data_IF_180082557004
#
_entry.id   IF_180082557004
#
_cell.length_a   1.000
_cell.length_b   1.000
_cell.length_c   1.000
_cell.angle_alpha   90.00
_cell.angle_beta   90.00
_cell.angle_gamma   90.00
#
_symmetry.space_group_name_H-M   'P 1'
#
loop_
_entity.id
_entity.type
_entity.pdbx_description
1 polymer ?
#
# COMPACT_ATOMS: atom_id res chain seq x y z
N UNK A 1 -15.69 -29.33 -0.43
CA UNK A 1 -16.00 -28.02 -0.73
C UNK A 1 -14.44 -27.02 -0.30
N UNK A 2 -14.05 -27.14 0.56
CA UNK A 2 -12.68 -26.35 1.17
C UNK A 2 -11.87 -26.56 0.73
N UNK A 3 -11.38 -27.18 -0.31
CA UNK A 3 -10.18 -27.27 -1.13
C UNK A 3 -10.04 -26.64 -2.51
N UNK A 4 -11.29 -25.61 -2.83
CA UNK A 4 -10.95 -24.82 -3.85
C UNK A 4 -10.85 -23.14 -3.43
N UNK A 5 -11.15 -23.50 -2.01
CA UNK A 5 -10.30 -21.71 -1.19
C UNK A 5 -9.31 -21.80 -0.91
N UNK A 6 -8.61 -22.63 -0.96
CA UNK A 6 -7.01 -22.99 -0.44
C UNK A 6 -6.16 -23.04 -2.01
N UNK A 7 -6.79 -22.99 -2.60
CA UNK A 7 -6.23 -23.27 -4.49
C UNK A 7 -6.84 -21.81 -4.94
N UNK A 8 -7.48 -20.86 -4.79
CA UNK A 8 -8.10 -20.07 -5.29
C UNK A 8 -7.03 -19.06 -4.63
N UNK A 9 -7.18 -18.82 -3.36
CA UNK A 9 -5.91 -17.93 -2.37
C UNK A 9 -4.61 -18.53 -2.89
N UNK A 10 -3.75 -19.83 -3.09
CA UNK A 10 -2.71 -20.33 -3.69
C UNK A 10 -2.25 -19.44 -5.07
N UNK A 11 -3.61 -19.37 -5.72
CA UNK A 11 -3.64 -19.44 -7.32
C UNK A 11 -3.23 -17.18 -7.35
N UNK A 12 -3.78 -16.54 -6.64
CA UNK A 12 -4.02 -15.43 -5.92
C UNK A 12 -2.25 -15.31 -5.74
N UNK A 13 -1.84 -15.86 -4.82
CA UNK A 13 -0.84 -15.47 -4.09
C UNK A 13 0.25 -16.19 -5.27
N UNK A 14 0.46 -17.19 -5.95
CA UNK A 14 1.47 -17.54 -7.07
C UNK A 14 1.42 -16.59 -8.62
N UNK A 15 0.53 -15.94 -8.59
CA UNK A 15 -0.41 -14.72 -9.53
C UNK A 15 0.54 -13.56 -9.24
N UNK A 16 0.68 -13.40 -8.33
CA UNK A 16 0.92 -12.21 -7.26
C UNK A 16 2.84 -12.28 -7.32
N UNK A 17 2.94 -13.53 -7.12
CA UNK A 17 4.23 -13.76 -7.10
C UNK A 17 4.94 -13.56 -8.51
N UNK A 18 4.24 -14.12 -9.39
CA UNK A 18 4.71 -14.16 -10.46
C UNK A 18 4.82 -12.94 -11.54
N UNK A 19 3.89 -11.84 -11.18
CA UNK A 19 3.96 -10.27 -11.38
C UNK A 19 4.81 -9.74 -10.80
N UNK A 20 4.95 -9.76 -9.23
CA UNK A 20 6.15 -8.99 -8.93
C UNK A 20 7.39 -8.51 -9.24
N UNK A 21 7.73 -9.62 -9.93
CA UNK A 21 9.31 -9.39 -10.39
C UNK A 21 9.00 -8.31 -11.61
N UNK A 22 7.81 -7.83 -12.05
CA UNK A 22 8.12 -6.57 -13.17
C UNK A 22 7.96 -5.57 -12.79
N UNK A 23 7.24 -5.34 -11.74
CA UNK A 23 7.31 -4.83 -11.03
C UNK A 23 8.49 -3.36 -9.96
N UNK A 24 9.37 -4.46 -9.62
CA UNK A 24 10.19 -4.51 -9.09
C UNK A 24 11.46 -3.85 -10.03
N UNK A 25 11.69 -3.59 -11.06
CA UNK A 25 12.09 -2.90 -11.86
C UNK A 25 12.25 -1.49 -12.32
N UNK A 26 10.85 -1.09 -11.75
CA UNK A 26 10.57 0.15 -12.47
C UNK A 26 11.05 1.48 -11.15
N UNK A 27 11.68 0.53 -9.49
CA UNK A 27 11.80 1.22 -8.39
C UNK A 27 13.61 1.17 -8.36
N UNK A 28 14.70 0.83 -9.91
CA UNK A 28 15.53 1.28 -9.20
C UNK A 28 15.90 2.56 -9.67
N UNK A 29 16.99 3.23 -8.20
CA UNK A 29 17.65 4.67 -8.11
C UNK A 29 18.11 5.15 -9.62
N UNK A 30 17.61 5.63 -10.44
CA UNK A 30 18.31 6.47 -11.40
C UNK A 30 18.78 7.68 -11.63
N UNK A 31 20.13 7.28 -10.38
CA UNK A 31 21.07 8.49 -10.39
C UNK A 31 21.46 9.47 -11.53
N UNK A 32 20.44 10.83 -11.49
CA UNK A 32 21.26 10.86 -12.92
C UNK A 32 21.93 12.33 -12.38
N UNK A 33 22.91 11.96 -12.25
CA UNK A 33 24.56 12.91 -12.02
C UNK A 33 25.40 12.14 -11.81
N UNK A 34 26.81 13.09 -11.78
CA UNK A 34 27.97 13.23 -11.42
C UNK A 34 28.61 12.92 -10.07
N UNK A 35 27.40 13.78 -9.31
CA UNK A 35 27.03 14.01 -8.10
C UNK A 35 26.78 13.62 -7.07
N UNK A 36 27.70 12.52 -6.27
CA UNK A 36 26.73 10.93 -5.42
C UNK A 36 25.48 11.31 -5.11
N UNK A 37 24.52 10.26 -5.06
CA UNK A 37 23.00 10.03 -4.87
C UNK A 37 23.10 10.94 -3.36
N UNK A 38 21.98 11.91 -3.33
CA UNK A 38 21.81 12.25 -2.17
C UNK A 38 20.41 11.47 -1.31
N UNK A 39 20.13 11.97 0.01
CA UNK A 39 19.16 11.46 0.66
C UNK A 39 17.82 11.60 0.23
N UNK A 40 17.94 12.59 -0.45
CA UNK A 40 16.37 13.34 -1.11
C UNK A 40 15.88 12.70 -2.50
N UNK A 41 16.90 11.65 -3.25
CA UNK A 41 16.63 10.55 -4.26
C UNK A 41 16.26 9.53 -3.85
N UNK A 42 16.32 9.43 -2.24
CA UNK A 42 15.79 7.75 -1.47
C UNK A 42 14.27 8.28 -0.99
N UNK A 43 13.92 9.33 -1.24
CA UNK A 43 12.94 9.97 -0.32
C UNK A 43 11.62 9.23 -1.25
N UNK A 44 11.55 9.58 -2.92
CA UNK A 44 10.25 9.27 -3.68
C UNK A 44 10.67 7.58 -3.96
N UNK A 45 11.75 6.59 -3.87
CA UNK A 45 11.86 5.33 -3.44
C UNK A 45 10.80 4.56 -2.53
N UNK A 46 10.99 4.74 -1.41
CA UNK A 46 10.30 4.55 -0.62
C UNK A 46 8.92 4.55 -0.11
N UNK A 47 8.46 6.11 -1.12
CA UNK A 47 6.97 6.06 -1.29
C UNK A 47 6.53 5.60 -2.26
N UNK A 48 7.37 4.83 -3.77
CA UNK A 48 7.04 4.14 -4.68
C UNK A 48 6.57 3.23 -4.36
N UNK A 49 8.36 2.13 -3.89
CA UNK A 49 7.76 0.71 -2.83
C UNK A 49 6.29 0.48 -1.98
N UNK A 50 5.97 1.30 -0.94
CA UNK A 50 4.87 1.53 -0.16
C UNK A 50 3.94 1.32 -0.79
N UNK A 51 3.31 2.28 -1.37
CA UNK A 51 2.30 2.43 -2.66
C UNK A 51 1.91 1.30 -3.26
N UNK A 52 3.25 0.74 -3.80
CA UNK A 52 2.87 -0.70 -4.30
C UNK A 52 2.54 -1.57 -3.32
N UNK A 53 3.14 -1.85 -2.37
CA UNK A 53 3.00 -3.19 -1.10
C UNK A 53 1.39 -2.75 -0.88
N UNK A 54 1.13 -1.34 -0.82
CA UNK A 54 0.01 -0.77 -0.15
C UNK A 54 -1.11 -1.16 -0.90
N UNK A 55 -1.24 -0.70 -2.10
CA UNK A 55 -2.33 -1.11 -3.06
C UNK A 55 -2.42 -2.74 -3.52
N UNK A 56 -1.30 -3.44 -3.40
CA UNK A 56 -1.55 -4.91 -3.39
C UNK A 56 -2.11 -5.53 -2.31
N UNK A 57 -1.31 -5.06 -1.18
CA UNK A 57 -1.92 -5.54 -0.02
C UNK A 57 -3.41 -5.21 0.40
N UNK A 58 -3.77 -3.91 0.62
CA UNK A 58 -5.06 -3.47 0.43
C UNK A 58 -6.55 -4.27 -0.54
N UNK A 59 -5.90 -4.34 -1.90
CA UNK A 59 -6.83 -5.43 -2.92
C UNK A 59 -6.52 -6.98 -2.34
N UNK A 60 -6.01 -7.72 -1.46
CA UNK A 60 -5.98 -8.89 -0.96
C UNK A 60 -6.71 -8.75 0.24
N UNK A 61 -6.63 -7.82 1.29
CA UNK A 61 -7.07 -6.99 2.45
C UNK A 61 -8.89 -7.36 1.94
N UNK A 62 -9.28 -6.77 1.17
CA UNK A 62 -10.50 -6.38 0.73
C UNK A 62 -11.39 -7.54 0.28
N UNK A 63 -10.52 -8.55 0.12
CA UNK A 63 -11.00 -9.65 -0.73
C UNK A 63 -11.42 -10.95 0.32
N UNK A 64 -10.50 -10.86 1.01
CA UNK A 64 -10.45 -11.65 2.50
C UNK A 64 -11.48 -11.09 3.37
N UNK A 65 -12.00 -9.94 3.38
CA UNK A 65 -13.04 -8.86 4.06
C UNK A 65 -14.11 -9.92 3.93
N UNK A 66 -14.44 -9.64 2.03
CA UNK A 66 -15.81 -9.40 1.61
C UNK A 66 -15.99 -11.32 1.85
N UNK A 67 -15.01 -12.31 1.63
CA UNK A 67 -15.09 -13.41 1.80
C UNK A 67 -15.20 -13.84 3.49
N UNK A 68 -14.75 -13.54 4.72
CA UNK A 68 -15.09 -13.33 6.17
C UNK A 68 -16.45 -12.98 6.27
N UNK A 69 -17.03 -11.84 5.78
CA UNK A 69 -18.19 -11.55 5.60
C UNK A 69 -19.39 -12.73 5.04
N UNK A 70 -19.01 -13.01 3.71
CA UNK A 70 -20.08 -14.20 3.26
C UNK A 70 -19.46 -15.30 3.94
N UNK A 71 -18.60 -15.65 5.02
CA UNK A 71 -18.84 -16.78 5.21
C UNK A 71 -19.97 -16.78 6.88
N UNK A 72 -19.85 -15.60 7.72
CA UNK A 72 -20.08 -15.34 8.74
C UNK A 72 -21.51 -15.58 8.42
N UNK A 73 -22.27 -14.87 7.43
CA UNK A 73 -23.30 -14.46 6.92
C UNK A 73 -24.33 -15.78 6.07
N UNK A 74 -23.33 -16.72 5.85
CA UNK A 74 -24.16 -18.25 5.03
C UNK A 74 -23.89 -19.21 6.48
N UNK A 75 -23.26 -18.93 7.68
CA UNK A 75 -23.14 -19.56 8.79
C UNK A 75 -24.22 -20.44 9.08
N UNK A 76 -25.51 -20.36 8.67
CA UNK A 76 -26.75 -20.54 9.01
C UNK A 76 -26.90 -21.40 10.37
N UNK A 77 -26.87 -20.43 11.34
CA UNK A 77 -26.45 -20.51 12.80
C UNK A 77 -25.59 -21.79 13.37
N UNK A 78 -24.53 -22.35 12.70
CA UNK A 78 -23.45 -23.46 13.02
C UNK A 78 -22.32 -22.23 13.55
N UNK A 79 -21.99 -22.87 15.28
CA UNK A 79 -21.54 -22.24 16.11
C UNK A 79 -19.91 -21.65 15.84
N UNK A 80 -19.38 -22.82 14.49
CA UNK A 80 -18.42 -23.36 14.57
C UNK A 80 -17.88 -22.00 13.37
N UNK A 81 -18.80 -22.33 12.65
CA UNK A 81 -18.75 -21.51 11.25
C UNK A 81 -18.95 -20.03 11.39
N UNK A 82 -19.82 -19.42 12.58
CA UNK A 82 -19.94 -18.04 13.19
C UNK A 82 -18.64 -17.44 13.59
N UNK A 83 -17.83 -18.39 14.38
CA UNK A 83 -17.15 -18.23 15.18
C UNK A 83 -15.89 -18.16 14.35
N UNK A 84 -15.64 -18.85 13.26
CA UNK A 84 -14.54 -18.91 12.30
C UNK A 84 -14.99 -17.43 11.11
N UNK A 85 -15.86 -17.38 10.92
CA UNK A 85 -16.50 -15.58 10.31
C UNK A 85 -16.28 -14.66 11.05
N UNK A 86 -15.96 -14.74 12.24
CA UNK A 86 -16.00 -13.77 13.20
C UNK A 86 -14.29 -13.75 13.08
N UNK A 87 -14.11 -14.21 13.59
CA UNK A 87 -12.13 -14.28 13.67
C UNK A 87 -11.37 -13.92 12.09
N UNK A 88 -11.93 -14.58 11.06
CA UNK A 88 -11.28 -14.12 9.73
C UNK A 88 -11.82 -12.34 9.71
N UNK A 89 -13.23 -12.12 9.93
CA UNK A 89 -13.43 -10.10 9.72
C UNK A 89 -12.31 -9.57 10.93
N UNK A 90 -12.59 -9.96 12.27
CA UNK A 90 -11.40 -9.48 13.16
C UNK A 90 -10.17 -9.13 12.54
N UNK A 91 -9.47 -10.52 11.91
CA UNK A 91 -8.44 -10.02 11.23
C UNK A 91 -7.82 -8.99 10.12
N UNK A 92 -9.51 -9.41 9.72
CA UNK A 92 -9.50 -8.35 7.86
C UNK A 92 -9.51 -6.86 8.29
N UNK A 93 -10.20 -6.36 9.46
CA UNK A 93 -9.90 -5.10 9.92
C UNK A 93 -8.74 -4.33 10.43
N UNK A 94 -8.08 -5.72 11.10
CA UNK A 94 -6.89 -5.35 11.69
C UNK A 94 -5.80 -4.97 10.60
N UNK A 95 -5.90 -5.71 9.86
CA UNK A 95 -5.12 -5.49 8.24
C UNK A 95 -5.47 -4.24 7.78
N UNK A 96 -6.39 -3.82 7.53
CA UNK A 96 -7.04 -2.71 7.02
C UNK A 96 -6.86 -1.57 7.77
N UNK A 97 -6.97 -1.56 9.08
CA UNK A 97 -6.63 -0.50 9.97
C UNK A 97 -4.89 -0.37 10.03
N UNK A 98 -4.14 -1.08 9.76
CA UNK A 98 -2.74 -0.95 9.08
C UNK A 98 -2.38 -0.20 7.87
N UNK A 99 -3.34 -0.40 7.06
CA UNK A 99 -2.90 0.08 5.76
C UNK A 99 -3.31 1.33 5.84
N UNK A 100 -4.29 1.79 6.71
CA UNK A 100 -4.58 3.26 6.56
C UNK A 100 -3.69 3.83 7.77
N UNK A 101 -3.43 3.87 8.67
CA UNK A 101 -2.46 4.39 9.43
C UNK A 101 -1.22 3.94 8.91
N UNK A 102 -0.58 3.44 8.06
CA UNK A 102 0.50 3.87 7.15
C UNK A 102 0.47 4.35 6.19
N UNK A 103 -0.80 5.10 5.24
CA UNK A 103 -0.81 6.14 4.48
C UNK A 103 -1.06 7.46 5.24
N UNK A 104 -1.88 7.64 6.48
CA UNK A 104 -1.41 8.60 7.60
C UNK A 104 0.05 8.61 7.88
N UNK A 105 0.52 8.22 8.15
CA UNK A 105 2.09 8.01 8.36
C UNK A 105 2.91 8.74 7.39
N UNK A 106 2.81 8.44 6.41
CA UNK A 106 3.60 8.79 5.12
C UNK A 106 3.36 10.21 4.92
N UNK A 107 1.71 10.44 4.47
CA UNK A 107 1.30 11.82 4.69
C UNK A 107 1.92 13.15 5.72
N UNK A 108 1.86 12.20 6.60
CA UNK A 108 2.68 12.79 8.09
C UNK A 108 4.13 13.24 7.99
N UNK A 109 4.61 12.75 8.30
CA UNK A 109 6.04 12.09 7.40
C UNK A 109 6.46 13.11 5.75
N UNK A 110 5.60 13.18 4.94
CA UNK A 110 5.87 14.34 3.83
C UNK A 110 5.49 15.54 4.27
N UNK A 111 4.30 15.80 4.76
CA UNK A 111 3.99 17.07 5.22
C UNK A 111 4.85 17.37 6.63
N UNK A 112 5.67 17.18 7.15
CA UNK A 112 6.32 17.82 8.03
C UNK A 112 7.91 18.28 7.77
N UNK A 113 8.66 16.82 6.86
CA UNK A 113 9.98 16.86 6.13
C UNK A 113 9.85 17.66 4.79
N UNK A 114 8.94 17.46 4.09
CA UNK A 114 8.17 18.36 2.74
C UNK A 114 7.73 20.02 2.81
N UNK A 115 7.84 20.20 4.34
CA UNK A 115 7.47 21.33 4.56
C UNK A 115 8.53 22.87 4.13
N UNK A 116 8.75 22.54 2.99
CA UNK A 116 9.53 23.64 2.02
C UNK A 116 9.16 23.00 0.41
N UNK A 117 8.21 22.90 0.19
CA UNK A 117 7.69 23.14 -1.68
C UNK A 117 6.60 24.24 -1.47
N UNK A 118 7.08 24.85 -0.67
CA UNK A 118 6.22 26.37 -1.04
C UNK A 118 7.18 27.31 -1.48
N UNK A 119 7.06 27.04 -2.92
CA UNK A 119 7.30 28.13 -4.20
C UNK A 119 6.76 28.74 -4.52
N UNK A 120 6.01 29.11 -3.44
CA UNK A 120 5.87 30.40 -3.80
C UNK A 120 6.81 31.42 -4.45
N UNK A 121 5.72 32.00 -5.52
CA UNK A 121 5.95 33.39 -6.05
C UNK A 121 7.64 34.07 -5.89
N UNK A 122 8.49 33.58 -5.97
CA UNK A 122 9.90 34.41 -6.46
C UNK A 122 10.27 34.69 -7.39
N UNK A 123 8.90 34.93 -8.63
CA UNK A 123 9.10 35.18 -9.17
C UNK A 123 9.07 37.23 -8.66
N UNK A 124 9.43 37.94 -7.84
CA UNK A 124 9.86 39.16 -7.56
C UNK A 124 10.89 39.50 -8.51
N UNK A 125 10.75 40.00 -9.76
CA UNK A 125 11.46 40.17 -10.33
C UNK A 125 10.63 41.92 -11.07
N UNK A 126 10.66 43.30 -10.25
CA UNK A 126 10.42 44.44 -10.68
C UNK A 126 11.31 45.08 -10.86
N UNK A 127 11.86 45.76 -11.95
CA UNK A 127 13.13 46.48 -12.46
C UNK A 127 13.73 46.92 -11.89
N UNK A 128 15.27 47.17 -12.37
CA UNK A 128 16.35 47.95 -12.29
C UNK A 128 17.53 47.32 -13.23
N UNK A 129 17.89 48.70 -14.31
CA UNK A 129 19.30 48.70 -14.93
C UNK A 129 19.43 47.73 -15.61
N UNK A 130 19.48 48.18 -16.94
CA UNK A 130 20.37 48.81 -17.85
C UNK A 130 19.75 48.85 -19.40
#
# INVERSE_FOLDING_TARGET
MFENLKKIQFLFILFFFLSVPSIVNAALVNCKGDDGCNLSDFEPMIVNAANMILGVSGAITLLFFIYGGVVLLTSAGASDRVTQGRTILTNSIIGLLVIFSSFVIIQFVVGTLGGEADSTNLKINIPSSS
#
